data_IF_448666248077
#
_entry.id   IF_448666248077
#
_cell.length_a   1.000
_cell.length_b   1.000
_cell.length_c   1.000
_cell.angle_alpha   90.00
_cell.angle_beta   90.00
_cell.angle_gamma   90.00
#
_symmetry.space_group_name_H-M   'P 1'
#
loop_
_entity.id
_entity.type
_entity.pdbx_description
1 polymer ?
#
# COMPACT_ATOMS: atom_id res chain seq x y z
N UNK A 1 19.58 29.25 26.27
CA UNK A 1 17.75 29.10 25.24
C UNK A 1 17.73 29.58 24.30
N UNK A 2 17.61 28.80 23.42
CA UNK A 2 16.93 29.60 22.36
C UNK A 2 15.38 30.12 22.54
N UNK A 3 15.15 30.99 21.38
CA UNK A 3 13.60 31.36 21.36
C UNK A 3 12.84 30.47 20.26
N UNK A 4 11.84 30.36 20.87
CA UNK A 4 11.18 28.91 20.30
C UNK A 4 9.54 30.14 19.66
N UNK A 5 9.69 30.22 18.54
CA UNK A 5 8.60 31.29 17.41
C UNK A 5 7.48 30.51 17.30
N UNK A 6 6.19 31.06 17.75
CA UNK A 6 4.89 30.69 16.77
C UNK A 6 4.97 30.31 15.25
N UNK A 7 4.67 29.34 14.51
CA UNK A 7 4.34 29.58 13.31
C UNK A 7 3.11 30.63 13.13
N UNK A 8 3.44 31.73 11.65
CA UNK A 8 2.28 32.09 11.36
C UNK A 8 1.48 31.71 10.82
N UNK A 9 1.66 30.65 9.91
CA UNK A 9 0.64 30.06 9.09
C UNK A 9 0.84 28.33 8.53
N UNK A 10 -0.36 28.15 8.44
CA UNK A 10 -0.56 26.59 8.49
C UNK A 10 -1.37 26.12 7.39
N UNK A 11 -0.59 25.44 6.08
CA UNK A 11 -1.48 25.07 5.15
C UNK A 11 -1.38 23.59 4.81
N UNK A 12 -2.43 22.85 4.32
CA UNK A 12 -2.69 21.62 3.71
C UNK A 12 -2.32 21.61 2.17
N UNK A 13 -1.43 20.82 2.01
CA UNK A 13 -1.34 20.11 0.53
C UNK A 13 -2.05 19.03 0.24
N UNK A 14 -2.64 18.73 -0.69
CA UNK A 14 -3.67 17.73 -1.12
C UNK A 14 -2.76 17.47 -3.02
N UNK A 15 -2.33 16.41 -2.24
CA UNK A 15 -1.89 15.79 -3.79
C UNK A 15 -2.88 14.57 -4.37
N UNK A 16 -2.95 14.11 -5.63
CA UNK A 16 -3.64 12.93 -6.26
C UNK A 16 -2.56 11.78 -6.47
N UNK A 17 -2.82 11.12 -5.62
CA UNK A 17 -1.98 9.71 -5.36
C UNK A 17 -3.00 8.95 -6.44
N UNK A 18 -1.96 7.65 -6.93
CA UNK A 18 -2.98 6.75 -7.68
C UNK A 18 -3.15 5.50 -6.93
N UNK A 19 -4.25 5.38 -6.45
CA UNK A 19 -4.91 4.17 -6.01
C UNK A 19 -4.35 2.54 -6.78
N UNK A 20 -3.43 1.80 -6.51
CA UNK A 20 -2.75 0.56 -7.69
C UNK A 20 -3.76 -0.46 -6.85
N UNK A 21 -4.34 -0.23 -5.58
CA UNK A 21 -4.67 -1.17 -4.57
C UNK A 21 -5.84 -0.93 -3.41
N UNK A 22 -6.90 -1.85 -3.23
CA UNK A 22 -7.45 -1.27 -2.38
C UNK A 22 -6.73 -1.40 -0.91
N UNK A 23 -7.58 -0.51 -0.27
CA UNK A 23 -7.03 -0.49 1.42
C UNK A 23 -7.87 -1.73 1.99
N UNK A 24 -6.87 -2.69 2.56
CA UNK A 24 -7.12 -3.65 3.50
C UNK A 24 -6.20 -4.16 4.20
N UNK A 25 -6.53 -4.65 5.30
CA UNK A 25 -5.67 -5.23 6.82
C UNK A 25 -6.37 -6.49 7.56
N UNK A 26 -5.27 -7.49 7.62
CA UNK A 26 -5.07 -8.41 8.42
C UNK A 26 -4.82 -8.20 9.77
N UNK A 27 -5.59 -8.60 10.67
CA UNK A 27 -5.09 -9.08 12.19
C UNK A 27 -4.33 -9.78 12.71
N UNK A 28 -3.86 -10.60 11.96
CA UNK A 28 -2.96 -11.54 12.27
C UNK A 28 -1.65 -11.77 11.51
N UNK A 29 -0.62 -12.66 11.62
CA UNK A 29 0.52 -12.81 10.99
C UNK A 29 1.01 -14.44 11.64
N UNK A 30 1.35 -15.00 10.79
CA UNK A 30 0.95 -14.98 9.19
C UNK A 30 -0.17 -14.73 8.34
N UNK A 31 0.04 -13.56 7.05
CA UNK A 31 -1.10 -13.45 6.68
C UNK A 31 -1.51 -14.24 5.69
N UNK A 32 -3.29 -14.44 5.51
CA UNK A 32 -3.56 -15.38 4.53
C UNK A 32 -3.86 -14.81 3.56
N UNK A 33 -3.21 -15.56 2.45
CA UNK A 33 -3.58 -14.74 1.26
C UNK A 33 -5.10 -15.00 0.68
N UNK A 34 -5.82 -15.75 0.71
CA UNK A 34 -7.25 -15.96 0.27
C UNK A 34 -8.26 -14.93 0.77
N UNK A 35 -7.36 -13.93 1.94
CA UNK A 35 -8.56 -12.99 2.18
C UNK A 35 -7.62 -11.79 1.21
N UNK A 36 -6.91 -11.87 0.73
CA UNK A 36 -6.24 -10.40 -0.24
C UNK A 36 -6.84 -10.36 -1.24
N UNK A 37 -7.25 -9.43 -1.72
CA UNK A 37 -7.75 -8.74 -3.13
C UNK A 37 -7.25 -7.66 -3.81
N UNK A 38 -7.00 -7.87 -5.06
CA UNK A 38 -7.19 -9.28 -6.17
C UNK A 38 -5.84 -9.79 -5.33
N UNK A 39 -6.22 -11.29 -5.70
CA UNK A 39 -5.40 -12.31 -5.32
C UNK A 39 -3.96 -12.13 -5.68
N UNK A 40 -2.98 -12.48 -5.01
CA UNK A 40 -1.73 -12.47 -6.04
C UNK A 40 -1.74 -13.53 -6.88
N UNK A 41 -0.68 -13.49 -7.89
CA UNK A 41 -0.30 -14.08 -9.07
C UNK A 41 0.79 -15.11 -8.55
N UNK A 42 0.10 -16.23 -8.74
CA UNK A 42 1.46 -17.08 -7.97
C UNK A 42 1.94 -18.37 -8.82
N UNK A 43 1.09 -18.46 -9.99
CA UNK A 43 1.43 -19.08 -10.98
C UNK A 43 1.42 -18.10 -12.07
N UNK A 44 2.64 -18.94 -12.79
CA UNK A 44 2.53 -18.31 -14.52
C UNK A 44 1.73 -18.93 -15.36
N UNK A 45 0.75 -18.29 -16.15
CA UNK A 45 0.25 -18.54 -16.88
C UNK A 45 0.37 -19.59 -17.76
N UNK A 46 1.66 -19.36 -18.41
CA UNK A 46 2.17 -19.57 -19.74
C UNK A 46 3.90 -20.73 -19.21
N UNK A 47 3.35 -21.59 -18.56
CA UNK A 47 4.50 -22.70 -18.39
C UNK A 47 4.20 -23.34 -19.79
N UNK A 48 5.28 -22.57 -20.41
CA UNK A 48 5.73 -23.43 -22.00
C UNK A 48 6.52 -24.55 -21.54
N UNK A 49 6.11 -25.97 -21.22
CA UNK A 49 6.88 -27.00 -21.23
C UNK A 49 7.56 -27.15 -22.77
N UNK A 50 8.54 -26.54 -22.76
CA UNK A 50 9.81 -27.18 -24.04
C UNK A 50 10.13 -28.56 -24.11
N UNK A 51 8.89 -29.48 -24.19
CA UNK A 51 8.94 -31.39 -24.56
C UNK A 51 9.77 -31.03 -25.57
#
# INVERSE_FOLDING_TARGET
MYPAYKPIEKHIKCEEVKATFPPQHQGCQPGLEYLIFPRPISETPYYLENR
#
